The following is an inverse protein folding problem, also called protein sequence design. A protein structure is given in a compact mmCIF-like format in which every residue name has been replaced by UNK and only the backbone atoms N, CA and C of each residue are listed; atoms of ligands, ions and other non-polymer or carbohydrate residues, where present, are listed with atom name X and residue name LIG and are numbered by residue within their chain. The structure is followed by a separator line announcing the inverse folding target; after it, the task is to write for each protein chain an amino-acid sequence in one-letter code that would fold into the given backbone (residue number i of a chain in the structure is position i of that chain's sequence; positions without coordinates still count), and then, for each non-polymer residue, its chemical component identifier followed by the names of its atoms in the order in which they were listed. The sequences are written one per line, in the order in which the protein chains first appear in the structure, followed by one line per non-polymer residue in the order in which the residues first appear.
data_IF_927977743615
#
_entry.id   IF_927977743615
#
_cell.length_a   1.000
_cell.length_b   1.000
_cell.length_c   1.000
_cell.angle_alpha   90.00
_cell.angle_beta   90.00
_cell.angle_gamma   90.00
#
_symmetry.space_group_name_H-M   'P 1'
#
loop_
_entity.id
_entity.type
_entity.pdbx_description
1 polymer ?
#
# COMPACT_ATOMS: atom_id res chain seq x y z
N UNK A 1 0.62 -7.71 -18.99
CA UNK A 1 0.22 -6.40 -18.18
C UNK A 1 0.45 -6.73 -16.97
N UNK A 2 1.46 -6.45 -16.21
CA UNK A 2 1.47 -6.88 -14.59
C UNK A 2 0.95 -5.74 -13.82
N UNK A 3 -0.16 -5.71 -13.27
CA UNK A 3 -1.21 -5.02 -12.82
C UNK A 3 0.01 -4.59 -11.46
N UNK A 4 -0.18 -3.45 -11.35
CA UNK A 4 0.75 -3.09 -10.19
C UNK A 4 0.21 -2.91 -8.78
N UNK A 5 0.78 -4.47 -8.62
CA UNK A 5 0.44 -5.04 -7.25
C UNK A 5 -0.24 -4.06 -5.90
N UNK A 6 0.99 -2.85 -5.97
CA UNK A 6 0.98 -1.84 -4.69
C UNK A 6 -0.50 -1.18 -4.72
N UNK A 7 -1.03 -0.87 -5.96
CA UNK A 7 -1.98 -0.07 -6.24
C UNK A 7 -3.50 -0.38 -6.44
N UNK A 8 -3.29 -1.97 -6.93
CA UNK A 8 -4.40 -2.94 -6.36
C UNK A 8 -4.85 -3.08 -5.02
N UNK A 9 -3.52 -3.43 -4.10
CA UNK A 9 -3.91 -3.61 -2.75
C UNK A 9 -4.40 -2.33 -1.96
N UNK A 10 -4.17 -1.28 -2.37
CA UNK A 10 -4.23 0.12 -2.25
C UNK A 10 -6.31 0.37 -2.49
N UNK A 11 -6.82 -0.04 -3.37
CA UNK A 11 -8.05 -0.17 -4.18
C UNK A 11 -8.95 -1.06 -3.19
N UNK A 12 -7.97 -2.45 -3.19
CA UNK A 12 -9.07 -3.21 -1.91
C UNK A 12 -9.14 -2.48 -0.42
N UNK A 13 -8.36 -2.32 -0.05
CA UNK A 13 -8.41 -1.35 1.03
C UNK A 13 -9.16 -0.29 0.88
N UNK A 14 -9.25 0.61 0.15
CA UNK A 14 -10.64 1.58 -0.17
C UNK A 14 -11.91 0.96 -0.49
N UNK A 15 -11.99 0.01 -1.08
CA UNK A 15 -13.14 -1.14 -1.17
C UNK A 15 -13.99 -1.36 0.36
N UNK A 16 -12.92 -2.11 1.13
CA UNK A 16 -13.90 -2.15 3.01
C UNK A 16 -13.56 -0.90 3.33
N UNK A 17 -12.83 0.24 3.18
CA UNK A 17 -13.37 1.59 3.87
C UNK A 17 -15.10 1.96 3.35
N UNK A 18 -15.32 1.77 1.96
CA UNK A 18 -16.17 1.98 1.45
C UNK A 18 -17.64 1.06 1.77
N UNK A 19 -17.27 -0.14 1.72
CA UNK A 19 -18.37 -1.25 2.74
C UNK A 19 -18.51 -0.65 4.42
N UNK A 20 -17.32 -0.54 4.54
CA UNK A 20 -17.61 0.70 6.01
C UNK A 20 -18.28 1.52 5.82
N UNK A 21 -18.64 2.46 5.00
CA UNK A 21 -19.14 3.72 5.11
C UNK A 21 -20.77 3.04 4.83
N UNK A 22 -21.41 2.33 4.26
CA UNK A 22 -22.09 1.34 4.04
C UNK A 22 -23.12 1.22 4.94
N UNK A 23 -22.24 0.96 5.90
CA UNK A 23 -22.43 -0.40 7.61
C UNK A 23 -22.89 1.18 8.46
N UNK A 24 -21.77 2.07 8.53
CA UNK A 24 -21.94 3.44 9.37
C UNK A 24 -21.68 4.54 8.38
N UNK A 25 -22.20 5.64 7.79
CA UNK A 25 -22.10 6.78 6.90
C UNK A 25 -21.26 7.93 7.71
N UNK A 26 -21.82 7.55 8.98
CA UNK A 26 -20.89 8.88 10.11
C UNK A 26 -19.56 8.64 10.08
N UNK A 27 -18.92 7.52 9.95
CA UNK A 27 -17.55 6.83 10.08
C UNK A 27 -16.54 7.96 9.09
N UNK A 28 -16.01 9.18 9.66
CA UNK A 28 -15.30 9.74 9.16
C UNK A 28 -14.12 9.60 9.08
N UNK A 29 -13.25 8.91 9.66
CA UNK A 29 -11.77 7.81 9.41
C UNK A 29 -12.07 7.19 7.89
N UNK A 30 -13.65 6.51 7.79
CA UNK A 30 -13.26 5.67 6.45
C UNK A 30 -13.45 6.55 5.54
N UNK A 31 -14.41 7.89 5.85
CA UNK A 31 -14.44 8.41 4.54
C UNK A 31 -13.26 9.41 4.08
N UNK A 32 -12.45 9.53 5.10
CA UNK A 32 -11.11 10.33 5.03
C UNK A 32 -10.24 9.08 4.20
N UNK A 33 -10.14 7.93 4.48
CA UNK A 33 -8.73 7.10 4.62
C UNK A 33 -9.57 6.83 2.73
N UNK A 34 -10.96 6.75 2.33
CA UNK A 34 -10.82 6.07 0.66
C UNK A 34 -10.80 7.09 0.10
N UNK A 35 -10.34 8.26 -0.13
CA UNK A 35 -10.08 9.55 -0.61
C UNK A 35 -8.32 9.06 -0.75
N UNK A 36 -7.62 8.95 0.41
CA UNK A 36 -6.70 8.81 0.40
C UNK A 36 -5.64 7.58 -0.41
N UNK A 37 -6.45 6.65 -0.15
CA UNK A 37 -6.06 5.26 -0.71
C UNK A 37 -6.41 5.33 -2.28
N UNK A 38 -7.21 6.03 -3.10
CA UNK A 38 -7.96 5.78 -4.09
C UNK A 38 -6.72 7.09 -4.50
N UNK A 39 -6.39 8.27 -3.91
CA UNK A 39 -5.08 9.25 -4.69
C UNK A 39 -4.15 8.16 -5.25
N UNK A 40 -3.76 7.72 -4.20
CA UNK A 40 -2.02 6.91 -3.73
C UNK A 40 -1.85 5.77 -5.06
N UNK A 41 -3.12 4.83 -5.06
CA UNK A 41 -3.21 3.88 -6.12
C UNK A 41 -2.78 4.02 -7.60
N UNK A 42 -4.16 5.90 -7.97
CA UNK A 42 -3.74 6.23 -9.05
C UNK A 42 -2.13 7.01 -9.23
N UNK A 43 -1.87 7.63 -8.46
CA UNK A 43 -0.40 7.75 -8.21
C UNK A 43 0.99 7.18 -8.46
N UNK A 44 0.72 5.41 -7.85
CA UNK A 44 1.62 4.59 -8.09
C UNK A 44 1.66 3.81 -8.95
N UNK A 45 0.28 3.62 -10.36
CA UNK A 45 -0.09 3.50 -11.18
C UNK A 45 0.78 4.22 -12.72
N UNK A 46 0.90 5.43 -12.34
CA UNK A 46 1.94 6.32 -12.85
C UNK A 46 2.93 6.51 -12.41
N UNK A 47 3.76 6.28 -11.38
CA UNK A 47 5.13 6.06 -11.12
C UNK A 47 5.61 4.76 -11.30
N UNK A 48 5.09 4.11 -12.21
CA UNK A 48 5.40 2.86 -12.47
C UNK A 48 7.74 3.04 -12.70
N UNK A 49 7.70 4.25 -13.55
CA UNK A 49 8.85 4.82 -13.98
C UNK A 49 9.87 5.53 -13.19
N UNK A 50 8.91 5.33 -11.77
CA UNK A 50 9.66 5.93 -10.41
C UNK A 50 10.92 5.12 -10.13
N UNK A 51 12.12 5.65 -9.52
CA UNK A 51 12.84 4.80 -8.60
C UNK A 51 11.95 4.26 -7.26
N UNK A 52 11.65 4.26 -6.62
CA UNK A 52 11.03 4.03 -5.62
C UNK A 52 9.96 2.78 -6.15
N UNK A 53 9.35 2.89 -7.35
CA UNK A 53 8.51 2.01 -7.91
C UNK A 53 9.35 1.12 -8.93
N UNK A 54 10.52 0.60 -8.83
CA UNK A 54 11.51 -0.22 -9.58
C UNK A 54 12.45 -0.60 -8.60
N UNK A 55 12.78 -0.44 -7.52
CA UNK A 55 13.67 -0.77 -6.18
C UNK A 55 12.32 -1.48 -5.63
N UNK A 56 10.98 -1.25 -5.53
CA UNK A 56 9.72 -1.56 -4.77
C UNK A 56 9.88 -3.23 -5.35
N UNK A 57 9.83 -3.11 -6.81
CA UNK A 57 9.32 -4.34 -7.66
C UNK A 57 10.80 -5.20 -6.97
N UNK A 58 12.15 -4.84 -7.18
CA UNK A 58 13.38 -5.49 -7.23
C UNK A 58 13.34 -6.16 -5.46
N UNK A 59 12.85 -5.45 -4.96
CA UNK A 59 12.64 -5.62 -3.30
C UNK A 59 11.96 -7.24 -2.90
N UNK A 60 10.53 -7.12 -3.57
CA UNK A 60 9.63 -7.93 -3.72
C UNK A 60 9.97 -9.10 -4.47
N UNK A 61 10.54 -9.25 -5.43
CA UNK A 61 11.35 -10.32 -5.98
C UNK A 61 12.18 -11.11 -5.50
N UNK A 62 13.17 -10.34 -4.48
CA UNK A 62 13.84 -11.10 -3.47
C UNK A 62 13.48 -11.65 -2.36
N UNK A 63 12.19 -10.89 -1.55
CA UNK A 63 11.37 -11.65 -0.80
C UNK A 63 10.42 -12.95 -1.50
N UNK A 64 10.47 -13.08 -2.74
CA UNK A 64 9.76 -14.28 -3.15
C UNK A 64 11.22 -15.03 -3.46
N UNK A 65 12.36 -14.97 -3.61
CA UNK A 65 13.22 -15.72 -3.54
C UNK A 65 13.63 -16.41 -2.05
N UNK A 66 13.39 -15.89 -1.45
CA UNK A 66 13.81 -15.73 -0.08
C UNK A 66 12.77 -16.35 1.20
N UNK A 67 11.53 -16.40 0.36
CA UNK A 67 9.95 -16.94 1.56
C UNK A 67 9.73 -15.96 2.32
N UNK A 68 10.26 -14.59 2.28
CA UNK A 68 10.06 -13.72 3.44
C UNK A 68 8.48 -12.89 2.39
N UNK A 69 7.48 -13.33 1.87
CA UNK A 69 6.36 -12.87 1.03
C UNK A 69 5.74 -12.96 2.31
N UNK A 70 5.37 -13.98 2.59
CA UNK A 70 4.24 -13.61 3.50
C UNK A 70 4.01 -12.90 4.99
N UNK A 71 5.46 -12.87 5.43
CA UNK A 71 5.35 -11.99 6.38
C UNK A 71 5.18 -10.26 5.85
N UNK A 72 5.76 -10.23 5.29
CA UNK A 72 5.67 -8.72 4.38
C UNK A 72 4.23 -8.44 3.55
N UNK A 73 3.93 -9.32 3.49
CA UNK A 73 2.34 -9.25 2.87
C UNK A 73 1.11 -8.87 4.15
N UNK A 74 1.01 -9.47 5.05
CA UNK A 74 0.51 -9.50 6.37
C UNK A 74 0.71 -7.61 6.87
N UNK A 75 2.23 -7.58 7.08
CA UNK A 75 2.51 -6.47 7.65
C UNK A 75 2.33 -5.00 6.65
N UNK A 76 2.65 -4.87 5.25
CA UNK A 76 1.83 -4.45 4.45
C UNK A 76 0.76 -4.37 4.12
N UNK A 77 -0.30 -5.20 4.66
CA UNK A 77 -1.62 -4.97 4.91
C UNK A 77 -2.07 -4.61 6.09
N UNK A 78 -1.22 -4.83 7.35
CA UNK A 78 -1.57 -3.76 8.08
C UNK A 78 -0.93 -2.58 8.04
N UNK A 79 -0.07 -1.88 7.55
CA UNK A 79 0.15 -0.51 6.78
C UNK A 79 -1.17 0.19 6.28
N UNK A 80 -1.68 -0.54 5.17
CA UNK A 80 -2.49 0.13 4.45
C UNK A 80 -3.86 0.26 5.38
N UNK A 81 -4.22 -0.35 6.07
CA UNK A 81 -5.41 -0.46 7.02
C UNK A 81 -4.75 1.15 7.97
N UNK A 82 -3.87 1.41 8.04
CA UNK A 82 -3.86 2.56 9.08
C UNK A 82 -3.69 3.61 7.80
N UNK A 83 -4.05 3.77 6.26
CA UNK A 83 -3.97 4.85 5.70
C UNK A 83 -5.09 5.76 5.96
N UNK A 84 -5.02 6.75 6.51
CA UNK A 84 -6.07 7.94 6.73
C UNK A 84 -6.69 7.78 8.39
N UNK A 85 -5.91 7.25 9.45
CA UNK A 85 -5.81 7.03 10.63
C UNK A 85 -4.63 7.71 11.19
N UNK A 86 -3.88 6.96 11.02
CA UNK A 86 -2.71 7.50 11.83
C UNK A 86 -1.16 7.34 10.59
N UNK A 87 -1.61 7.30 9.42
CA UNK A 87 -0.31 6.99 8.43
C UNK A 87 -0.80 7.77 7.20
N UNK A 88 -0.54 8.41 7.03
CA UNK A 88 -0.67 9.86 5.97
C UNK A 88 0.62 10.04 4.72
N UNK A 89 0.63 9.02 3.94
CA UNK A 89 1.58 9.48 2.92
C UNK A 89 1.34 10.09 1.63
N UNK A 90 2.33 10.96 2.23
CA UNK A 90 2.00 12.57 0.86
C UNK A 90 2.14 12.04 -0.81
N UNK A 91 2.71 11.14 -1.01
CA UNK A 91 2.83 10.47 -2.18
C UNK A 91 3.29 9.03 -2.47
N UNK A 92 2.81 8.15 -4.11
CA UNK A 92 3.06 7.17 -3.97
C UNK A 92 4.40 6.99 -3.58
N UNK A 93 5.65 8.02 -4.10
CA UNK A 93 6.96 7.80 -3.76
C UNK A 93 6.93 7.50 -1.94
N UNK A 94 6.36 8.77 -1.20
CA UNK A 94 6.49 7.92 0.11
C UNK A 94 5.80 6.84 0.68
N UNK A 95 4.81 6.39 0.15
CA UNK A 95 3.80 5.39 0.06
C UNK A 95 4.79 4.26 0.02
N UNK A 96 5.43 4.03 -1.06
CA UNK A 96 6.29 2.92 -1.88
C UNK A 96 7.45 2.75 -1.05
N UNK A 97 8.47 3.90 -0.22
CA UNK A 97 9.33 3.90 0.68
C UNK A 97 8.87 3.54 1.80
N UNK A 98 7.93 3.09 2.51
CA UNK A 98 7.66 2.90 3.84
C UNK A 98 6.90 1.07 2.98
N UNK A 99 6.56 0.70 2.29
CA UNK A 99 6.69 -0.64 2.16
C UNK A 99 8.00 -1.36 1.75
N UNK A 100 8.79 -0.10 1.16
CA UNK A 100 10.24 -1.01 0.52
C UNK A 100 10.90 -1.04 2.30
N UNK A 101 10.88 0.12 3.55
CA UNK A 101 11.17 -0.26 4.43
C UNK A 101 10.69 -1.11 5.45
N UNK A 102 9.40 -1.85 5.12
CA UNK A 102 8.82 -2.88 5.73
C UNK A 102 9.41 -4.25 4.80
N UNK A 103 9.95 -3.99 3.85
CA UNK A 103 9.87 -5.25 3.19
C UNK A 103 11.78 -5.82 3.44
N UNK A 104 12.17 -4.63 3.85
CA UNK A 104 13.96 -4.41 4.43
C UNK A 104 13.60 -4.98 6.27
N UNK A 105 12.89 -4.91 6.72
CA UNK A 105 12.59 -4.99 7.97
C UNK A 105 12.27 -7.00 8.21
N UNK A 106 11.98 -6.76 7.12
CA UNK A 106 11.14 -8.14 6.86
C UNK A 106 12.16 -9.18 6.37
N UNK A 107 13.07 -8.61 5.78
CA UNK A 107 14.59 -9.40 4.82
C UNK A 107 15.64 -8.91 6.20
N UNK A 108 15.52 -8.45 7.06
CA UNK A 108 16.82 -8.19 8.05
C UNK A 108 18.06 -7.56 7.39
N UNK A 109 17.48 -6.69 6.59
CA UNK A 109 19.07 -5.57 5.82
C UNK A 109 18.13 -4.36 6.21
#
# INVERSE_FOLDING_TARGET
MEHAIAAVELERAADWRIKKLGENPDDAESAAAVFLLQRLADEVRQARSSSAYIEYVAILNWLGEFDGMDDYAERAHAYRMRIGVDRFPESADAYLNALIALAKETAGI
#
